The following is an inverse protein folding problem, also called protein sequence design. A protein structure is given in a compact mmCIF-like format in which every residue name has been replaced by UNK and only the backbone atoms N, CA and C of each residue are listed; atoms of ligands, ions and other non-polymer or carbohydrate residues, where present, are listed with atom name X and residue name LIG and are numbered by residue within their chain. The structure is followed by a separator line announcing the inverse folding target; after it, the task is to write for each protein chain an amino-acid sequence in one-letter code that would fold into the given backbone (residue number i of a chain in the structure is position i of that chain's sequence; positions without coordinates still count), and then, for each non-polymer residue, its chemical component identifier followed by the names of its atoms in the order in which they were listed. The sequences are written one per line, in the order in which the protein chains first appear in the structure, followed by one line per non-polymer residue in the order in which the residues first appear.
data_IF_064228091246
#
_entry.id   IF_064228091246
#
_cell.length_a   1.000
_cell.length_b   1.000
_cell.length_c   1.000
_cell.angle_alpha   90.00
_cell.angle_beta   90.00
_cell.angle_gamma   90.00
#
_symmetry.space_group_name_H-M   'P 1'
#
loop_
_entity.id
_entity.type
_entity.pdbx_description
1 polymer ?
#
# COMPACT_ATOMS: atom_id res chain seq x y z
N UNK A 1 19.03 19.51 -10.86
CA UNK A 1 19.56 18.09 -9.98
C UNK A 1 18.62 17.28 -9.80
N UNK A 2 17.00 17.32 -10.10
CA UNK A 2 16.49 16.42 -10.37
C UNK A 2 15.91 15.76 -11.13
N UNK A 3 15.93 16.36 -12.22
CA UNK A 3 16.30 15.63 -13.50
C UNK A 3 17.06 14.78 -14.03
N UNK A 4 18.38 14.76 -13.49
CA UNK A 4 19.82 14.02 -13.47
C UNK A 4 19.30 12.85 -12.76
N UNK A 5 18.59 12.84 -12.03
CA UNK A 5 18.88 11.95 -11.21
C UNK A 5 17.15 10.83 -11.37
N UNK A 6 16.45 11.44 -11.78
CA UNK A 6 15.08 10.86 -12.59
C UNK A 6 15.87 10.15 -14.02
N UNK A 7 16.45 10.71 -14.48
CA UNK A 7 17.09 10.01 -16.00
C UNK A 7 18.10 8.66 -14.90
N UNK A 8 18.86 9.27 -14.77
CA UNK A 8 19.94 7.64 -13.57
C UNK A 8 18.68 6.99 -13.60
N UNK A 9 17.66 7.16 -12.89
CA UNK A 9 16.53 6.09 -12.33
C UNK A 9 16.04 5.41 -13.40
N UNK A 10 15.50 6.19 -14.11
CA UNK A 10 14.74 6.12 -15.43
C UNK A 10 15.64 4.55 -16.54
N UNK A 11 16.94 5.27 -16.48
CA UNK A 11 17.75 4.35 -17.46
C UNK A 11 18.10 3.02 -16.59
N UNK A 12 18.60 2.81 -15.16
CA UNK A 12 18.56 1.96 -14.65
C UNK A 12 17.01 1.23 -14.77
N UNK A 13 16.41 1.21 -14.11
CA UNK A 13 14.71 0.77 -14.34
C UNK A 13 14.85 -0.28 -15.67
N UNK A 14 14.80 0.76 -16.95
CA UNK A 14 14.78 -0.08 -18.27
C UNK A 14 15.98 -1.36 -18.66
N UNK A 15 16.84 -0.60 -18.07
CA UNK A 15 17.78 -1.71 -17.89
C UNK A 15 17.32 -3.18 -17.64
N UNK A 16 17.43 -2.85 -16.20
CA UNK A 16 16.84 -4.08 -15.53
C UNK A 16 15.81 -4.68 -15.78
N UNK A 17 14.79 -3.88 -16.70
CA UNK A 17 13.67 -4.38 -17.27
C UNK A 17 14.38 -5.47 -18.38
N UNK A 18 15.24 -5.35 -19.28
CA UNK A 18 15.78 -5.63 -20.57
C UNK A 18 16.53 -6.91 -19.77
N UNK A 19 17.29 -6.67 -19.15
CA UNK A 19 17.96 -7.92 -18.22
C UNK A 19 16.88 -9.20 -18.03
N UNK A 20 15.73 -9.00 -17.24
CA UNK A 20 14.22 -9.72 -17.18
C UNK A 20 14.23 -10.32 -18.23
N UNK A 21 13.75 -9.57 -19.25
CA UNK A 21 13.38 -10.25 -20.57
C UNK A 21 14.14 -11.42 -20.95
N UNK A 22 15.60 -10.54 -20.91
CA UNK A 22 16.77 -11.50 -21.43
C UNK A 22 16.47 -12.85 -20.85
N UNK A 23 16.66 -13.33 -18.98
CA UNK A 23 16.07 -14.04 -18.81
C UNK A 23 15.17 -15.21 -18.83
N UNK A 24 13.76 -14.50 -18.94
CA UNK A 24 12.20 -15.05 -19.36
C UNK A 24 12.69 -15.44 -20.89
N UNK A 25 13.17 -14.89 -21.68
CA UNK A 25 13.62 -15.18 -23.25
C UNK A 25 14.62 -16.65 -23.29
N UNK A 26 15.37 -16.96 -22.34
CA UNK A 26 16.27 -17.46 -22.46
C UNK A 26 16.56 -18.67 -21.58
N UNK A 27 16.31 -18.58 -20.43
CA UNK A 27 15.97 -19.42 -19.37
C UNK A 27 14.96 -20.46 -18.89
N UNK A 28 13.82 -19.64 -19.65
CA UNK A 28 12.42 -20.37 -19.71
C UNK A 28 11.72 -21.12 -20.79
N UNK A 29 11.34 -22.23 -20.77
CA UNK A 29 10.83 -22.76 -22.23
C UNK A 29 8.89 -21.95 -22.17
N UNK A 30 8.61 -22.35 -23.10
CA UNK A 30 7.44 -21.23 -23.37
C UNK A 30 6.44 -21.73 -22.59
N UNK A 31 6.19 -22.87 -21.77
CA UNK A 31 4.76 -23.39 -20.83
C UNK A 31 5.30 -22.92 -19.51
N UNK A 32 6.30 -22.10 -19.08
CA UNK A 32 6.89 -21.67 -18.17
C UNK A 32 6.58 -20.34 -17.70
N UNK A 33 7.03 -19.83 -19.03
CA UNK A 33 6.49 -18.45 -19.50
C UNK A 33 4.97 -18.12 -19.42
N UNK A 34 3.97 -18.85 -19.59
CA UNK A 34 2.36 -18.74 -19.82
C UNK A 34 2.34 -19.09 -18.15
N UNK A 35 3.20 -19.85 -17.63
CA UNK A 35 2.57 -20.45 -16.03
C UNK A 35 2.68 -18.86 -15.25
N UNK A 36 3.86 -18.39 -15.79
CA UNK A 36 4.33 -16.87 -14.97
C UNK A 36 3.45 -15.92 -15.37
N UNK A 37 3.04 -15.75 -16.41
CA UNK A 37 1.68 -14.72 -17.16
C UNK A 37 0.75 -14.81 -16.31
N UNK A 38 0.02 -16.53 -16.10
CA UNK A 38 -1.02 -16.41 -15.67
C UNK A 38 -0.54 -16.29 -14.04
N UNK A 39 0.19 -16.23 -13.59
CA UNK A 39 0.14 -16.13 -11.94
C UNK A 39 0.14 -14.79 -11.82
N UNK A 40 1.04 -14.06 -12.47
CA UNK A 40 0.97 -12.71 -12.79
C UNK A 40 -0.19 -12.10 -12.53
N UNK A 41 -1.04 -12.57 -13.88
CA UNK A 41 -2.89 -11.92 -14.18
C UNK A 41 -3.49 -12.29 -13.16
N UNK A 42 -3.28 -13.23 -12.30
CA UNK A 42 -4.33 -13.94 -10.39
C UNK A 42 -3.71 -13.14 -9.93
N UNK A 43 -2.58 -12.32 -9.74
CA UNK A 43 -2.25 -11.31 -8.63
C UNK A 43 -2.85 -10.03 -8.86
N UNK A 44 -2.87 -10.14 -9.93
CA UNK A 44 -3.15 -8.32 -10.56
C UNK A 44 -4.64 -8.46 -10.12
N UNK A 45 -5.52 -9.77 -10.88
CA UNK A 45 -6.84 -9.42 -10.72
C UNK A 45 -7.23 -9.43 -9.21
N UNK A 46 -6.44 -10.49 -8.17
CA UNK A 46 -7.01 -10.61 -7.00
C UNK A 46 -6.77 -8.86 -6.22
N UNK A 47 -5.17 -8.58 -6.53
CA UNK A 47 -5.14 -7.93 -6.02
C UNK A 47 -6.11 -6.42 -6.00
N UNK A 48 -6.67 -6.12 -7.39
CA UNK A 48 -7.20 -5.45 -7.65
C UNK A 48 -8.75 -5.21 -7.48
N UNK A 49 -9.53 -6.59 -7.45
CA UNK A 49 -10.68 -6.81 -6.78
C UNK A 49 -10.71 -6.59 -5.00
N UNK A 50 -9.53 -7.06 -4.76
CA UNK A 50 -9.18 -6.58 -3.12
C UNK A 50 -9.44 -5.04 -2.99
N UNK A 51 -8.46 -4.48 -3.41
CA UNK A 51 -8.29 -2.98 -3.32
C UNK A 51 -9.69 -2.32 -4.03
N UNK A 52 -10.58 -2.36 -4.38
CA UNK A 52 -11.51 -2.40 -4.76
C UNK A 52 -12.67 -2.28 -4.01
N UNK A 53 -13.07 -3.86 -3.33
CA UNK A 53 -13.71 -4.20 -2.11
C UNK A 53 -13.09 -3.22 -0.58
N UNK A 54 -11.69 -3.07 -0.73
CA UNK A 54 -11.62 -2.50 0.30
C UNK A 54 -11.71 -0.92 0.44
N UNK A 55 -11.51 -0.26 -0.66
CA UNK A 55 -12.16 1.04 -0.48
C UNK A 55 -13.62 1.33 -0.28
N UNK A 56 -14.25 0.49 -1.23
CA UNK A 56 -16.01 0.00 -0.74
C UNK A 56 -16.10 0.14 0.28
N UNK A 57 -15.56 -0.43 1.49
CA UNK A 57 -15.59 -0.61 2.95
C UNK A 57 -15.13 0.17 3.58
N UNK A 58 -14.00 0.79 3.22
CA UNK A 58 -13.52 2.34 3.75
C UNK A 58 -14.70 3.32 3.42
N UNK A 59 -14.93 3.68 2.38
CA UNK A 59 -16.19 4.79 1.85
C UNK A 59 -17.25 4.27 3.03
N UNK A 60 -17.80 3.08 3.22
CA UNK A 60 -18.91 2.76 4.10
C UNK A 60 -18.22 2.99 5.44
N UNK A 61 -17.39 2.59 6.41
CA UNK A 61 -17.02 2.73 7.09
C UNK A 61 -17.15 3.98 7.36
N UNK A 62 -16.40 4.95 6.17
CA UNK A 62 -16.14 6.95 6.64
C UNK A 62 -17.55 7.33 6.94
N UNK A 63 -18.77 6.56 5.84
CA UNK A 63 -20.07 7.30 6.05
C UNK A 63 -20.76 7.04 7.19
N UNK A 64 -20.23 5.80 8.07
CA UNK A 64 -20.96 5.19 9.44
C UNK A 64 -20.31 6.07 10.40
N UNK A 65 -18.86 6.43 10.35
CA UNK A 65 -18.20 7.35 11.40
C UNK A 65 -18.63 9.14 11.30
N UNK A 66 -18.82 8.81 9.94
CA UNK A 66 -19.83 10.59 9.94
C UNK A 66 -20.98 10.39 10.41
N UNK A 67 -21.75 9.60 10.21
CA UNK A 67 -23.17 9.70 10.96
C UNK A 67 -23.21 9.72 12.68
N UNK A 68 -22.11 8.43 12.84
CA UNK A 68 -22.62 8.33 14.13
C UNK A 68 -21.56 10.07 14.86
N UNK A 69 -20.54 10.28 14.72
CA UNK A 69 -20.22 11.64 14.90
C UNK A 69 -21.73 12.54 14.76
N UNK A 70 -22.23 12.83 14.09
CA UNK A 70 -23.19 14.27 14.21
C UNK A 70 -24.18 13.33 14.95
N UNK A 71 -24.35 12.19 15.14
CA UNK A 71 -25.31 11.62 16.17
C UNK A 71 -24.75 11.86 17.17
N UNK A 72 -23.57 11.81 17.71
CA UNK A 72 -23.10 12.29 19.51
C UNK A 72 -23.41 13.42 19.81
N UNK A 73 -22.93 14.48 18.42
CA UNK A 73 -22.95 16.13 18.55
C UNK A 73 -24.34 16.69 18.80
N UNK A 74 -25.33 16.04 18.00
CA UNK A 74 -26.44 16.19 17.86
C UNK A 74 -27.18 16.08 20.19
N UNK A 75 -26.92 14.87 20.21
CA UNK A 75 -27.53 14.31 21.57
C UNK A 75 -26.37 15.43 22.92
N UNK A 76 -25.38 15.66 22.62
CA UNK A 76 -24.88 16.80 23.26
C UNK A 76 -25.20 17.91 23.59
N UNK A 77 -25.73 18.82 22.54
CA UNK A 77 -25.93 19.67 22.20
C UNK A 77 -27.36 19.79 22.38
N UNK A 78 -28.35 19.21 22.29
CA UNK A 78 -30.05 18.63 22.82
C UNK A 78 -30.00 18.72 24.06
N UNK A 79 -28.90 17.88 25.30
CA UNK A 79 -29.26 17.65 26.41
C UNK A 79 -29.07 19.28 27.65
N UNK A 80 -29.90 19.08 28.59
CA UNK A 80 -29.69 20.51 29.13
C UNK A 80 -28.48 20.03 29.73
N UNK A 81 -27.69 21.00 29.93
CA UNK A 81 -26.33 21.26 30.37
C UNK A 81 -26.06 21.23 32.01
N UNK A 82 -25.34 20.89 32.84
CA UNK A 82 -25.00 21.40 34.41
C UNK A 82 -24.20 22.84 33.98
N UNK A 83 -24.39 24.29 34.16
CA UNK A 83 -22.95 25.23 33.99
C UNK A 83 -22.05 25.17 35.10
N UNK A 84 -22.28 24.76 36.53
CA UNK A 84 -21.88 24.54 37.70
C UNK A 84 -21.86 23.44 38.51
N UNK A 85 -20.77 23.12 38.92
CA UNK A 85 -20.47 22.10 39.75
C UNK A 85 -20.84 22.92 41.89
N UNK A 86 -21.62 22.27 42.77
CA UNK A 86 -21.28 22.62 43.56
C UNK A 86 -20.77 21.78 44.39
N UNK A 87 -19.20 22.00 44.86
CA UNK A 87 -18.83 21.12 46.13
C UNK A 87 -19.26 21.50 47.55
N UNK A 88 -19.91 20.72 48.11
CA UNK A 88 -20.17 20.51 49.61
C UNK A 88 -19.16 21.36 50.88
N UNK A 89 -18.26 22.21 50.43
CA UNK A 89 -17.88 23.50 51.10
C UNK A 89 -18.46 25.11 50.27
N UNK A 90 -19.08 24.85 49.32
CA UNK A 90 -19.88 25.39 48.99
C UNK A 90 -18.90 26.11 47.95
N UNK A 91 -17.92 25.82 47.43
CA UNK A 91 -17.25 26.51 45.90
C UNK A 91 -18.10 26.03 45.12
N UNK A 92 -18.43 27.01 43.80
CA UNK A 92 -18.63 26.85 42.83
C UNK A 92 -17.57 26.96 41.59
N UNK A 93 -17.96 26.02 40.44
CA UNK A 93 -16.98 25.63 39.77
C UNK A 93 -17.85 25.49 38.18
N UNK A 94 -17.58 26.38 37.14
CA UNK A 94 -17.72 26.24 36.00
C UNK A 94 -17.34 24.78 35.12
N UNK A 95 -18.69 24.14 34.27
CA UNK A 95 -18.38 23.05 33.91
C UNK A 95 -17.78 23.32 32.62
N UNK A 96 -16.61 23.39 31.37
CA UNK A 96 -16.24 24.21 30.70
C UNK A 96 -17.02 23.13 29.43
N UNK A 97 -17.26 24.15 28.35
CA UNK A 97 -17.75 23.72 27.64
C UNK A 97 -17.14 22.74 26.32
N UNK A 98 -17.68 21.97 26.19
CA UNK A 98 -16.90 20.89 25.43
C UNK A 98 -17.45 20.83 24.02
N UNK A 99 -18.53 21.49 23.76
CA UNK A 99 -19.08 21.06 22.20
C UNK A 99 -18.53 21.81 20.86
N UNK A 100 -17.72 23.07 21.31
CA UNK A 100 -16.74 23.47 20.57
C UNK A 100 -15.83 22.56 19.68
N UNK A 101 -15.22 21.91 20.83
CA UNK A 101 -13.93 20.65 20.56
C UNK A 101 -15.22 18.81 19.63
N UNK A 102 -16.44 19.34 19.72
CA UNK A 102 -16.44 17.71 19.08
C UNK A 102 -17.88 18.62 18.37
N UNK A 103 -17.31 19.37 17.76
CA UNK A 103 -18.13 19.91 16.39
C UNK A 103 -17.41 19.26 15.24
N UNK A 104 -18.62 18.79 14.40
CA UNK A 104 -17.82 18.37 13.22
C UNK A 104 -17.16 19.35 12.23
N UNK A 105 -15.91 18.94 11.66
CA UNK A 105 -15.19 19.90 11.01
C UNK A 105 -14.93 19.16 9.68
N UNK A 106 -14.95 20.15 8.62
CA UNK A 106 -14.68 20.33 7.24
C UNK A 106 -13.28 19.29 6.71
N UNK A 107 -11.88 19.58 7.37
CA UNK A 107 -10.46 19.09 7.76
C UNK A 107 -11.08 17.54 7.93
N UNK A 108 -11.83 17.41 9.50
CA UNK A 108 -12.14 15.82 9.77
C UNK A 108 -12.88 14.97 8.87
N UNK A 109 -13.73 15.76 7.94
CA UNK A 109 -14.49 14.73 7.27
C UNK A 109 -13.64 14.31 6.05
N UNK A 110 -13.02 15.76 5.75
CA UNK A 110 -11.79 15.31 4.61
C UNK A 110 -10.74 14.14 5.16
N UNK A 111 -10.47 14.21 6.21
CA UNK A 111 -9.78 13.34 6.71
C UNK A 111 -10.02 12.02 7.02
N UNK A 112 -11.38 12.00 7.45
CA UNK A 112 -12.03 10.45 7.58
C UNK A 112 -12.23 9.42 6.12
N UNK A 113 -12.60 10.40 5.14
CA UNK A 113 -12.72 10.20 3.50
C UNK A 113 -11.67 9.61 3.63
N UNK A 114 -10.45 10.03 3.61
CA UNK A 114 -9.00 10.26 3.23
C UNK A 114 -8.61 8.77 3.29
N UNK A 115 -8.55 8.96 5.15
CA UNK A 115 -7.88 7.93 5.66
C UNK A 115 -8.30 6.35 5.88
N UNK A 116 -10.13 6.34 5.68
CA UNK A 116 -10.71 5.63 5.86
C UNK A 116 -10.64 4.81 4.06
N UNK A 117 -10.88 5.10 2.99
CA UNK A 117 -10.53 4.54 1.74
C UNK A 117 -8.97 4.42 1.42
N UNK A 118 -8.13 5.27 1.72
CA UNK A 118 -6.55 5.06 2.24
C UNK A 118 -6.53 3.75 2.54
N UNK A 119 -6.78 3.84 4.27
CA UNK A 119 -6.83 2.69 4.50
C UNK A 119 -7.48 0.80 4.14
N UNK A 120 -8.83 1.24 3.58
CA UNK A 120 -9.54 0.16 2.90
C UNK A 120 -8.63 -0.12 1.43
N UNK A 121 -8.02 0.85 0.54
CA UNK A 121 -6.96 0.23 -0.09
C UNK A 121 -6.37 -0.69 -0.12
N UNK A 122 -5.15 0.25 0.82
CA UNK A 122 -4.20 -0.76 1.77
C UNK A 122 -4.70 -2.13 1.95
N UNK A 123 -5.25 -2.25 3.14
CA UNK A 123 -5.96 -3.51 3.53
C UNK A 123 -6.38 -4.46 2.77
N UNK A 124 -7.10 -3.63 1.53
CA UNK A 124 -8.36 -4.38 0.35
C UNK A 124 -6.96 -5.45 -0.21
N UNK A 125 -5.96 -3.90 -1.15
CA UNK A 125 -4.76 -4.63 -1.84
C UNK A 125 -4.07 -5.60 -1.32
N UNK A 126 -3.41 -5.34 -0.16
CA UNK A 126 -2.23 -6.27 0.64
C UNK A 126 -3.37 -8.10 0.56
N UNK A 127 -4.66 -8.09 1.08
CA UNK A 127 -4.87 -9.62 1.25
C UNK A 127 -5.63 -9.94 -0.12
N UNK A 128 -5.76 -9.12 -1.42
CA UNK A 128 -5.86 -9.19 -2.38
C UNK A 128 -4.74 -9.67 -3.56
N UNK A 129 -3.55 -9.20 -3.04
CA UNK A 129 -2.15 -9.62 -2.97
C UNK A 129 -1.79 -10.88 -2.69
N UNK A 130 -1.90 -10.94 -1.34
CA UNK A 130 -1.57 -12.24 -0.60
C UNK A 130 -2.41 -13.37 -0.96
N UNK A 131 -4.07 -13.41 -1.57
CA UNK A 131 -4.99 -14.28 -2.28
C UNK A 131 -4.13 -14.69 -3.07
N UNK A 132 -4.03 -13.62 -4.42
CA UNK A 132 -3.34 -13.92 -5.95
C UNK A 132 -2.00 -14.55 -5.44
N UNK A 133 -1.10 -14.28 -4.73
CA UNK A 133 0.48 -14.87 -4.38
C UNK A 133 0.29 -16.13 -4.13
N UNK A 134 -1.35 -16.71 -3.24
CA UNK A 134 -1.09 -17.89 -2.62
C UNK A 134 -1.87 -18.83 -4.28
N UNK A 135 -2.85 -18.14 -4.94
CA UNK A 135 -3.15 -18.82 -5.98
C UNK A 135 -2.55 -18.57 -7.39
N UNK A 136 -1.74 -17.98 -7.57
CA UNK A 136 -0.27 -18.21 -8.26
C UNK A 136 0.35 -19.13 -8.27
N UNK A 137 0.92 -18.81 -7.39
CA UNK A 137 1.86 -19.71 -6.66
C UNK A 137 1.69 -21.19 -6.35
N UNK A 138 0.36 -21.61 -6.21
CA UNK A 138 0.03 -22.86 -6.63
C UNK A 138 0.11 -23.34 -8.19
N UNK A 139 -0.49 -22.20 -8.92
CA UNK A 139 -0.48 -22.82 -10.35
C UNK A 139 1.66 -23.30 -10.84
N UNK A 140 2.73 -22.06 -9.92
CA UNK A 140 3.70 -22.98 -10.31
C UNK A 140 4.26 -23.80 -9.99
N UNK A 141 3.67 -23.82 -8.71
CA UNK A 141 4.80 -25.25 -7.91
C UNK A 141 3.55 -26.51 -8.02
N UNK A 142 2.49 -26.86 -9.01
CA UNK A 142 1.99 -27.75 -9.49
C UNK A 142 3.08 -28.37 -10.22
N UNK A 143 3.86 -27.76 -11.06
CA UNK A 143 4.82 -29.03 -11.91
C UNK A 143 6.17 -28.42 -11.39
N UNK A 144 6.73 -29.70 -10.83
CA UNK A 144 8.00 -29.65 -10.13
C UNK A 144 9.39 -29.05 -11.06
N UNK A 145 8.97 -29.97 -12.41
CA UNK A 145 10.39 -29.37 -13.04
C UNK A 145 10.26 -28.11 -13.78
N UNK A 146 9.32 -27.21 -13.87
CA UNK A 146 8.95 -26.21 -13.91
C UNK A 146 9.32 -24.88 -13.48
N UNK A 147 8.82 -25.46 -12.06
CA UNK A 147 9.25 -24.40 -10.68
C UNK A 147 10.79 -24.57 -10.56
N UNK A 148 11.51 -25.61 -10.93
CA UNK A 148 13.09 -25.61 -10.05
C UNK A 148 13.59 -24.51 -11.74
N UNK A 149 13.56 -24.66 -13.21
CA UNK A 149 13.86 -23.94 -13.96
C UNK A 149 13.37 -22.54 -13.63
N UNK A 150 12.27 -21.88 -13.33
CA UNK A 150 11.59 -20.56 -12.47
C UNK A 150 12.46 -20.33 -11.65
N UNK A 151 13.20 -21.09 -10.84
CA UNK A 151 13.50 -20.77 -9.72
C UNK A 151 15.19 -20.81 -10.04
N UNK A 152 15.78 -21.57 -10.98
CA UNK A 152 17.06 -21.52 -11.59
C UNK A 152 17.14 -20.09 -12.08
N UNK A 153 16.39 -19.69 -13.32
CA UNK A 153 16.30 -18.56 -13.36
C UNK A 153 16.04 -17.16 -12.96
N UNK A 154 15.14 -17.25 -12.07
CA UNK A 154 15.08 -16.18 -11.15
C UNK A 154 16.33 -16.05 -10.33
N UNK A 155 17.08 -16.92 -9.61
CA UNK A 155 18.20 -17.19 -9.09
C UNK A 155 19.98 -16.40 -9.83
N UNK A 156 19.51 -16.63 -11.21
CA UNK A 156 20.60 -15.99 -12.23
C UNK A 156 20.02 -14.68 -12.60
N UNK A 157 19.04 -13.95 -12.76
CA UNK A 157 18.64 -13.03 -13.00
C UNK A 157 19.12 -12.13 -11.41
N UNK A 158 18.79 -12.68 -10.21
CA UNK A 158 19.31 -11.86 -8.87
C UNK A 158 20.67 -11.50 -9.20
N UNK A 159 21.34 -12.39 -9.68
CA UNK A 159 23.11 -12.68 -9.26
C UNK A 159 23.12 -11.24 -10.62
N UNK A 160 22.56 -11.41 -11.92
CA UNK A 160 23.20 -10.50 -12.56
C UNK A 160 22.82 -9.18 -12.34
N UNK A 161 21.66 -9.11 -11.57
CA UNK A 161 21.12 -7.26 -10.78
C UNK A 161 22.00 -7.34 -10.17
N UNK A 162 22.52 -8.01 -8.93
CA UNK A 162 23.56 -7.52 -7.61
C UNK A 162 24.88 -7.15 -8.86
N UNK A 163 25.24 -8.22 -9.48
CA UNK A 163 26.66 -7.41 -10.21
C UNK A 163 26.82 -6.35 -11.20
N UNK A 164 25.45 -5.95 -11.46
CA UNK A 164 25.36 -4.77 -12.27
C UNK A 164 24.97 -3.08 -11.42
N UNK A 165 24.59 -3.82 -10.04
CA UNK A 165 24.24 -2.78 -8.91
C UNK A 165 25.66 -2.68 -8.20
N UNK A 166 26.46 -4.07 -8.27
CA UNK A 166 28.00 -3.40 -7.63
C UNK A 166 28.43 -2.82 -8.97
N UNK A 167 28.60 -2.80 -9.75
CA UNK A 167 29.49 -2.28 -11.19
C UNK A 167 28.58 -0.78 -11.19
N UNK A 168 27.44 -0.31 -10.88
CA UNK A 168 27.09 1.02 -10.74
C UNK A 168 27.33 1.58 -9.77
N UNK A 169 27.71 1.08 -8.67
CA UNK A 169 28.70 1.71 -7.46
C UNK A 169 30.16 1.98 -7.23
N UNK A 170 30.39 0.77 -7.88
CA UNK A 170 32.44 1.22 -8.02
C UNK A 170 32.00 2.15 -8.73
N UNK A 171 31.32 2.25 -10.32
CA UNK A 171 31.65 3.38 -10.84
C UNK A 171 31.36 4.84 -10.25
N UNK A 172 30.43 5.13 -9.72
CA UNK A 172 29.88 5.93 -8.60
C UNK A 172 30.96 6.33 -8.26
N UNK A 173 31.87 5.79 -7.01
CA UNK A 173 32.72 5.83 -6.30
C UNK A 173 34.06 6.47 -7.10
N UNK A 174 34.43 5.62 -8.16
CA UNK A 174 36.26 6.28 -8.81
C UNK A 174 36.13 7.59 -9.42
N UNK A 175 34.13 7.41 -10.14
CA UNK A 175 33.75 8.99 -10.43
C UNK A 175 34.12 10.43 -9.47
N UNK A 176 33.79 10.08 -8.20
CA UNK A 176 33.90 10.87 -6.95
C UNK A 176 35.50 10.82 -6.03
N UNK A 177 36.24 10.34 -6.92
CA UNK A 177 37.70 10.77 -6.19
C UNK A 177 38.61 11.29 -7.40
N UNK A 178 38.14 11.79 -8.81
CA UNK A 178 38.25 12.69 -9.88
C UNK A 178 37.86 13.63 -9.91
N UNK A 179 37.33 14.55 -9.09
CA UNK A 179 36.68 15.71 -8.48
C UNK A 179 37.42 16.24 -6.93
#
# INVERSE_FOLDING_TARGET
MTDALAILRQNRSDELARLADDHIQHDLQPNDRDKLKAAAASVSLWTTVGSAVGVSLGLLAAIRLRSTRKAFFSAIRAQERPTKVVFEDGRTESIPDLTPLLKPTTLGDFATYFFASAGGLLLGGELGFAGGAASGGRTISSDPESKKRIETAFRRFRSDVLRKQADALDKAGEGSELL
#
